data_IF_970713505178
#
_entry.id   IF_970713505178
#
_cell.length_a   1.000
_cell.length_b   1.000
_cell.length_c   1.000
_cell.angle_alpha   90.00
_cell.angle_beta   90.00
_cell.angle_gamma   90.00
#
_symmetry.space_group_name_H-M   'P 1'
#
loop_
_entity.id
_entity.type
_entity.pdbx_description
1 polymer ?
#
# COMPACT_ATOMS: atom_id res chain seq x y z
N UNK A 1 1.10 7.38 22.48
CA UNK A 1 2.29 7.00 21.94
C UNK A 1 1.45 5.50 21.05
N UNK A 2 1.50 5.04 22.65
CA UNK A 2 0.79 3.58 22.31
C UNK A 2 -0.74 3.58 21.23
N UNK A 3 -1.40 4.31 21.23
CA UNK A 3 -2.71 4.62 21.05
C UNK A 3 -2.42 4.95 19.51
N UNK A 4 -1.55 6.02 18.81
CA UNK A 4 -0.84 6.66 17.96
C UNK A 4 -0.50 5.18 16.86
N UNK A 5 0.89 4.42 17.71
CA UNK A 5 0.94 3.29 16.53
C UNK A 5 0.16 2.69 16.27
N UNK A 6 -1.10 2.34 17.05
CA UNK A 6 -2.48 1.34 16.81
C UNK A 6 -2.90 1.87 15.62
N UNK A 7 -3.10 3.45 15.71
CA UNK A 7 -3.80 3.97 14.37
C UNK A 7 -3.01 4.23 13.23
N UNK A 8 -1.87 4.01 13.29
CA UNK A 8 -0.59 3.89 12.27
C UNK A 8 -0.91 2.39 11.35
N UNK A 9 -0.89 1.52 12.15
CA UNK A 9 -0.94 0.16 11.82
C UNK A 9 -2.82 0.32 10.88
N UNK A 10 -3.38 0.66 11.47
CA UNK A 10 -4.69 0.84 10.80
C UNK A 10 -4.92 1.39 9.68
N UNK A 11 -3.97 2.34 9.72
CA UNK A 11 -3.97 3.41 8.60
C UNK A 11 -3.47 2.79 7.47
N UNK A 12 -1.85 1.91 7.76
CA UNK A 12 -1.17 1.40 7.11
C UNK A 12 -2.13 0.45 6.75
N UNK A 13 -2.59 -0.29 7.19
CA UNK A 13 -3.72 -1.74 6.84
C UNK A 13 -4.93 -1.25 6.03
N UNK A 14 -5.34 0.31 6.00
CA UNK A 14 -7.09 0.58 5.75
C UNK A 14 -7.84 0.13 6.33
N UNK A 15 -7.96 -0.44 7.44
CA UNK A 15 -8.92 -1.19 8.31
C UNK A 15 -8.45 -1.12 9.93
N UNK A 16 -9.84 -0.82 10.51
CA UNK A 16 -9.60 -0.70 12.05
C UNK A 16 -10.11 -2.06 12.71
N UNK A 17 -9.54 -2.02 13.88
CA UNK A 17 -9.46 -3.17 14.48
C UNK A 17 -10.53 -3.70 15.70
N UNK A 18 -11.83 -3.53 15.04
CA UNK A 18 -12.86 -3.50 16.04
C UNK A 18 -13.44 -4.92 16.54
N UNK A 19 -12.94 -6.20 16.01
CA UNK A 19 -13.43 -7.46 15.74
C UNK A 19 -12.31 -8.69 15.98
N UNK A 20 -12.52 -9.93 16.84
CA UNK A 20 -11.70 -10.94 17.17
C UNK A 20 -11.09 -11.26 15.48
N UNK A 21 -11.75 -11.44 14.72
CA UNK A 21 -11.26 -11.43 13.58
C UNK A 21 -10.60 -10.20 12.59
N UNK A 22 -10.39 -9.21 13.20
CA UNK A 22 -9.32 -8.05 12.94
C UNK A 22 -8.34 -8.45 13.08
N UNK A 23 -7.96 -8.90 14.83
CA UNK A 23 -6.97 -9.07 15.49
C UNK A 23 -6.30 -10.50 14.75
N UNK A 24 -6.92 -11.37 14.38
CA UNK A 24 -6.59 -13.09 13.74
C UNK A 24 -6.13 -12.19 12.48
N UNK A 25 -6.72 -11.44 11.35
CA UNK A 25 -5.95 -10.80 10.33
C UNK A 25 -4.81 -10.07 10.45
N UNK A 26 -4.80 -9.11 11.39
CA UNK A 26 -3.25 -8.57 11.60
C UNK A 26 -2.06 -9.19 12.37
N UNK A 27 -2.65 -9.99 13.09
CA UNK A 27 -1.38 -11.58 13.31
C UNK A 27 -0.86 -12.49 12.50
N UNK A 28 -1.88 -12.67 11.22
CA UNK A 28 -1.71 -13.28 10.02
C UNK A 28 -0.52 -12.61 8.92
N UNK A 29 -0.92 -10.86 9.42
CA UNK A 29 -0.15 -10.14 8.74
C UNK A 29 1.04 -9.83 8.81
N UNK A 30 1.43 -9.59 10.46
CA UNK A 30 2.63 -9.73 10.90
C UNK A 30 3.35 -10.86 10.71
N UNK A 31 3.02 -11.71 10.92
CA UNK A 31 3.65 -13.40 10.79
C UNK A 31 4.23 -13.21 9.12
N UNK A 32 3.35 -12.95 8.00
CA UNK A 32 3.85 -12.95 6.70
C UNK A 32 4.58 -12.01 6.34
N UNK A 33 4.96 -11.15 7.40
CA UNK A 33 6.03 -9.82 7.27
C UNK A 33 7.21 -10.42 7.68
N UNK A 34 6.80 -11.04 9.05
CA UNK A 34 7.99 -10.79 9.53
C UNK A 34 8.45 -12.11 10.36
N UNK A 35 7.66 -13.57 9.93
CA UNK A 35 8.02 -15.07 10.31
C UNK A 35 7.51 -14.84 12.36
N UNK A 36 7.14 -13.93 12.56
CA UNK A 36 6.89 -13.36 14.43
C UNK A 36 5.23 -13.78 14.67
N UNK A 37 5.59 -14.64 15.82
CA UNK A 37 3.75 -15.13 15.88
C UNK A 37 3.67 -14.03 17.53
N UNK A 38 2.45 -13.58 17.30
CA UNK A 38 2.01 -12.65 18.60
C UNK A 38 0.78 -13.16 18.31
N UNK A 39 0.36 -13.68 19.80
CA UNK A 39 -1.18 -14.06 20.47
C UNK A 39 -1.98 -12.91 19.93
N UNK A 40 -3.37 -13.54 19.21
CA UNK A 40 -4.23 -12.07 19.09
C UNK A 40 -4.65 -11.45 20.19
N UNK A 41 -4.44 -12.45 22.02
CA UNK A 41 -5.01 -11.78 23.07
C UNK A 41 -3.90 -10.66 23.30
N UNK A 42 -2.87 -10.61 23.35
CA UNK A 42 -1.96 -9.53 23.61
C UNK A 42 -2.38 -8.35 22.05
N UNK A 43 -2.28 -8.67 21.09
CA UNK A 43 -2.92 -7.63 20.37
C UNK A 43 -4.38 -6.76 20.65
N UNK A 44 -5.30 -8.14 21.31
CA UNK A 44 -6.45 -6.94 21.77
C UNK A 44 -6.11 -6.37 22.84
N UNK A 45 -5.37 -6.46 23.57
CA UNK A 45 -4.56 -5.73 25.19
C UNK A 45 -3.98 -4.27 24.47
N UNK A 46 -3.30 -4.79 23.31
CA UNK A 46 -2.81 -3.29 23.30
C UNK A 46 -3.61 -2.23 22.42
N UNK A 47 -4.66 -2.71 21.74
CA UNK A 47 -5.43 -2.20 21.53
C UNK A 47 -6.69 -1.87 22.42
N UNK A 48 -6.68 -2.08 23.23
CA UNK A 48 -7.80 -1.83 24.55
C UNK A 48 -9.43 -2.65 24.10
N UNK A 49 -8.88 -3.22 23.41
CA UNK A 49 -10.20 -4.03 22.86
C UNK A 49 -10.68 -4.99 24.82
N UNK A 50 -9.45 -5.80 25.39
CA UNK A 50 -9.50 -6.13 26.28
C UNK A 50 -8.55 -5.36 27.43
N UNK A 51 -9.29 -4.89 28.31
CA UNK A 51 -9.04 -4.47 29.09
C UNK A 51 -8.54 -5.78 30.77
N UNK A 52 -7.03 -5.38 31.02
CA UNK A 52 -6.37 -6.35 31.83
C UNK A 52 -5.39 -5.09 32.55
N UNK A 53 -5.49 -3.90 32.44
CA UNK A 53 -4.65 -3.05 32.88
C UNK A 53 -3.08 -3.61 33.22
N UNK A 54 -2.85 -4.09 31.78
CA UNK A 54 -1.25 -4.49 32.31
C UNK A 54 -0.63 -3.74 30.78
N UNK A 55 0.54 -2.75 31.37
CA UNK A 55 1.00 -2.41 30.49
C UNK A 55 1.59 -3.34 28.96
N UNK A 56 1.99 -2.96 27.62
CA UNK A 56 2.77 -3.98 26.94
C UNK A 56 4.32 -3.95 26.99
N UNK A 57 4.84 -5.28 26.76
CA UNK A 57 6.01 -5.27 26.56
C UNK A 57 6.80 -4.63 25.60
N UNK A 58 7.73 -3.82 26.02
CA UNK A 58 8.65 -3.55 24.75
C UNK A 58 9.17 -4.18 23.92
N UNK A 59 9.42 -5.81 23.76
CA UNK A 59 9.19 -6.09 22.65
C UNK A 59 8.75 -6.47 22.06
N UNK A 60 7.03 -6.63 22.67
CA UNK A 60 6.14 -6.46 21.04
C UNK A 60 5.84 -5.20 21.02
N UNK A 61 6.22 -4.06 21.48
CA UNK A 61 6.27 -3.07 20.86
C UNK A 61 6.85 -2.56 19.56
N UNK A 62 8.56 -3.34 20.13
CA UNK A 62 9.24 -3.38 18.65
C UNK A 62 8.66 -4.07 17.85
N UNK A 63 7.93 -5.10 17.77
CA UNK A 63 7.52 -5.80 16.91
C UNK A 63 6.49 -5.19 16.09
N UNK A 64 5.36 -4.47 16.59
CA UNK A 64 4.16 -3.59 16.24
C UNK A 64 5.69 -2.21 15.68
N UNK A 65 6.21 -2.01 15.95
CA UNK A 65 7.05 -0.95 15.31
C UNK A 65 7.42 -1.57 14.06
N UNK A 66 8.69 -2.47 13.80
CA UNK A 66 8.95 -3.10 12.84
C UNK A 66 8.14 -3.13 11.67
N UNK A 67 7.15 -4.17 12.58
CA UNK A 67 5.86 -3.88 11.20
C UNK A 67 5.69 -2.94 10.39
N UNK A 68 5.80 -1.28 10.82
CA UNK A 68 5.34 -0.44 10.71
C UNK A 68 7.08 -0.07 9.79
N UNK A 69 7.87 -0.72 9.56
CA UNK A 69 9.17 -0.83 9.12
C UNK A 69 10.28 0.54 9.94
N UNK A 70 9.91 0.44 11.11
CA UNK A 70 10.72 1.42 12.03
C UNK A 70 11.90 0.08 12.57
N UNK A 71 13.10 0.64 12.91
CA UNK A 71 13.87 -0.66 13.38
C UNK A 71 13.87 -1.21 14.66
N UNK A 72 12.89 0.17 15.58
CA UNK A 72 12.65 -0.30 17.01
C UNK A 72 11.60 0.80 17.51
N UNK A 73 11.05 0.57 18.79
CA UNK A 73 9.70 1.36 19.35
C UNK A 73 10.33 2.93 19.40
N UNK A 74 11.62 3.05 20.15
CA UNK A 74 11.81 4.06 20.56
C UNK A 74 12.28 5.00 19.18
N UNK A 75 12.76 4.22 17.98
CA UNK A 75 12.09 5.08 16.50
C UNK A 75 11.52 5.07 16.19
N UNK A 76 10.35 4.72 16.38
CA UNK A 76 8.73 5.09 15.78
C UNK A 76 8.21 6.18 17.31
N UNK A 77 8.65 6.28 18.42
CA UNK A 77 8.10 7.43 19.18
C UNK A 77 9.23 8.88 18.85
N UNK A 78 10.55 8.71 18.30
CA UNK A 78 10.95 9.57 17.45
C UNK A 78 10.06 10.34 16.64
N UNK A 79 10.10 9.72 15.30
CA UNK A 79 9.26 9.53 14.64
C UNK A 79 7.88 10.32 14.78
N UNK A 80 7.13 10.12 15.64
CA UNK A 80 5.81 10.23 15.92
C UNK A 80 6.07 11.76 16.55
N UNK A 81 6.76 12.14 17.14
CA UNK A 81 6.99 13.44 17.92
C UNK A 81 7.22 14.75 16.80
N UNK A 82 7.31 14.25 15.56
CA UNK A 82 8.22 15.25 14.22
C UNK A 82 7.20 14.96 13.50
N UNK A 83 6.85 16.55 13.01
CA UNK A 83 6.12 17.29 12.56
C UNK A 83 5.15 16.28 10.97
N UNK A 84 3.83 15.86 11.17
CA UNK A 84 3.29 14.77 9.91
C UNK A 84 3.94 15.34 8.69
N UNK A 85 4.36 16.52 8.35
CA UNK A 85 4.79 16.93 7.02
C UNK A 85 6.49 16.10 6.46
N UNK A 86 6.66 15.87 7.62
CA UNK A 86 8.61 15.41 7.69
C UNK A 86 8.10 13.70 8.17
N UNK A 87 6.55 13.40 7.91
CA UNK A 87 7.19 11.96 8.84
C UNK A 87 7.26 11.14 7.07
N UNK A 88 7.61 9.68 7.41
CA UNK A 88 7.89 8.50 6.09
C UNK A 88 6.83 7.92 6.84
N UNK A 89 6.17 7.35 6.31
CA UNK A 89 5.37 5.81 6.49
C UNK A 89 5.39 4.79 5.41
N UNK A 90 6.00 3.29 5.92
CA UNK A 90 5.67 2.07 5.16
C UNK A 90 4.17 2.13 4.29
N UNK A 91 4.42 1.57 3.29
CA UNK A 91 3.22 0.98 2.65
C UNK A 91 2.97 -0.23 2.70
N UNK A 92 2.20 -1.33 3.18
CA UNK A 92 1.75 -2.40 3.39
C UNK A 92 0.79 -2.48 2.56
N UNK A 93 0.38 -2.32 1.70
CA UNK A 93 -0.70 -2.32 0.39
C UNK A 93 -0.18 -3.66 -0.50
N UNK A 94 -1.06 -4.32 -0.98
CA UNK A 94 -0.60 -5.02 -2.13
C UNK A 94 0.49 -4.44 -2.93
N UNK A 95 1.81 -5.13 -3.43
CA UNK A 95 2.36 -4.24 -4.56
C UNK A 95 2.78 -5.14 -5.43
N UNK A 96 2.81 -4.75 -6.99
CA UNK A 96 2.83 -5.24 -7.86
C UNK A 96 4.29 -4.39 -8.28
N UNK A 97 5.70 -5.55 -8.04
CA UNK A 97 6.89 -5.31 -9.29
C UNK A 97 6.85 -6.01 -10.13
N UNK A 98 6.32 -4.90 -11.10
CA UNK A 98 6.10 -5.06 -12.85
C UNK A 98 7.15 -5.87 -13.51
N UNK A 99 8.37 -5.67 -13.17
CA UNK A 99 9.70 -6.71 -13.86
C UNK A 99 9.72 -8.60 -13.19
N UNK A 100 9.29 -8.26 -11.65
CA UNK A 100 9.38 -9.59 -11.04
C UNK A 100 7.82 -10.47 -11.26
N UNK A 101 6.85 -9.60 -11.38
CA UNK A 101 5.22 -10.16 -11.15
C UNK A 101 4.52 -10.02 -13.02
N UNK A 102 5.24 -9.41 -13.75
CA UNK A 102 4.27 -9.23 -14.92
C UNK A 102 5.39 -9.93 -16.08
N UNK A 103 4.97 -10.83 -17.26
CA UNK A 103 4.95 -10.99 -18.49
C UNK A 103 4.46 -9.96 -19.84
N UNK A 104 5.16 -10.51 -20.63
CA UNK A 104 4.84 -9.64 -22.05
C UNK A 104 3.54 -10.16 -22.34
N UNK A 105 2.67 -8.85 -22.53
CA UNK A 105 1.68 -9.29 -22.93
C UNK A 105 0.42 -9.64 -22.34
N UNK A 106 0.76 -9.96 -20.41
CA UNK A 106 -0.08 -9.66 -19.58
C UNK A 106 -0.91 -8.53 -19.68
N UNK A 107 -2.18 -8.58 -18.79
CA UNK A 107 -3.03 -7.40 -19.11
C UNK A 107 -3.59 -6.91 -17.77
N UNK A 108 -3.55 -5.94 -17.05
CA UNK A 108 -4.00 -5.40 -16.21
C UNK A 108 -5.45 -4.14 -16.20
N UNK A 109 -6.44 -4.32 -15.74
CA UNK A 109 -7.15 -3.39 -15.22
C UNK A 109 -7.13 -2.30 -14.02
N UNK A 110 -7.12 -1.07 -14.40
CA UNK A 110 -6.82 0.15 -13.08
C UNK A 110 -7.94 0.78 -13.13
N UNK A 111 -8.45 0.67 -11.91
CA UNK A 111 -9.68 1.92 -11.48
C UNK A 111 -9.66 2.93 -10.46
N UNK A 112 -9.70 3.61 -10.66
CA UNK A 112 -9.71 5.42 -9.22
C UNK A 112 -11.17 5.58 -9.25
N UNK A 113 -11.35 6.27 -8.20
CA UNK A 113 -12.07 7.80 -8.38
C UNK A 113 -12.30 8.73 -9.06
N UNK A 114 -13.24 9.13 -10.02
CA UNK A 114 -14.79 8.96 -9.24
C UNK A 114 -15.47 7.95 -10.16
N UNK A 115 -14.97 7.50 -11.18
CA UNK A 115 -15.66 6.21 -12.42
C UNK A 115 -13.94 6.03 -13.18
N UNK A 116 -13.17 5.72 -13.07
CA UNK A 116 -12.02 5.99 -14.02
C UNK A 116 -11.90 4.44 -14.32
N UNK A 117 -11.62 3.95 -15.49
CA UNK A 117 -11.30 2.80 -15.53
C UNK A 117 -9.96 2.61 -17.22
N UNK A 118 -9.16 1.96 -16.43
CA UNK A 118 -8.23 2.00 -17.77
C UNK A 118 -7.65 0.82 -18.14
N UNK A 119 -7.26 -0.03 -18.94
CA UNK A 119 -7.12 -1.40 -19.63
C UNK A 119 -5.65 -1.31 -20.10
N UNK A 120 -4.36 -1.82 -19.42
CA UNK A 120 -3.19 -1.92 -19.70
C UNK A 120 -3.02 -2.43 -20.22
N UNK A 121 -1.87 -2.87 -21.07
CA UNK A 121 -1.05 -4.29 -21.85
C UNK A 121 0.67 -3.85 -21.29
N UNK A 122 1.31 -4.94 -20.55
CA UNK A 122 2.80 -5.02 -20.13
C UNK A 122 3.04 -5.38 -21.50
N UNK A 123 3.99 -4.33 -22.28
CA UNK A 123 4.89 -4.55 -23.15
C UNK A 123 6.42 -4.83 -23.03
N UNK A 124 7.09 -5.18 -21.52
CA UNK A 124 8.17 -5.31 -21.35
C UNK A 124 9.03 -4.55 -20.56
N UNK A 125 10.37 -4.74 -19.80
CA UNK A 125 11.48 -3.05 -19.89
C UNK A 125 10.30 -2.25 -19.03
N UNK A 126 9.70 -2.47 -18.02
CA UNK A 126 8.34 -1.23 -17.63
C UNK A 126 7.59 -1.06 -18.06
N UNK A 127 7.64 -1.34 -19.38
CA UNK A 127 6.73 -0.46 -20.46
C UNK A 127 5.13 -0.81 -20.80
N UNK A 128 4.37 0.33 -20.86
CA UNK A 128 3.02 -0.43 -20.70
C UNK A 128 2.40 0.48 -22.11
N UNK A 129 1.19 -0.36 -22.67
CA UNK A 129 0.34 0.70 -23.53
C UNK A 129 -0.93 0.19 -23.08
N UNK A 130 -1.67 1.04 -23.26
CA UNK A 130 -3.17 1.72 -23.17
C UNK A 130 -3.76 0.97 -24.07
N UNK A 131 -4.79 -0.38 -23.46
CA UNK A 131 -5.50 -1.28 -24.36
C UNK A 131 -6.75 -0.56 -24.28
N UNK A 132 -7.36 0.05 -23.60
CA UNK A 132 -8.85 0.71 -23.41
C UNK A 132 -8.90 1.36 -22.66
N UNK A 133 -9.98 2.70 -21.98
CA UNK A 133 -9.88 3.85 -21.02
C UNK A 133 -11.09 4.09 -21.10
N UNK A 134 -11.66 4.34 -19.93
CA UNK A 134 -13.18 5.17 -19.68
C UNK A 134 -12.42 6.00 -18.43
N UNK A 135 -13.49 7.29 -19.06
CA UNK A 135 -13.04 8.37 -18.18
C UNK A 135 -12.05 9.10 -17.34
N UNK A 136 -10.75 8.49 -18.44
CA UNK A 136 -9.22 9.10 -18.02
C UNK A 136 -8.40 10.03 -18.83
N UNK A 137 -7.86 10.69 -18.66
CA UNK A 137 -6.86 11.80 -19.64
C UNK A 137 -5.82 10.63 -20.41
N UNK A 138 -5.84 9.10 -20.12
CA UNK A 138 -4.90 8.27 -20.89
C UNK A 138 -5.86 7.88 -21.94
N UNK A 139 -5.64 7.78 -22.74
CA UNK A 139 -6.17 6.95 -24.27
C UNK A 139 -5.49 6.05 -25.03
N UNK A 140 -6.40 5.06 -25.48
CA UNK A 140 -6.28 3.79 -26.06
C UNK A 140 -4.87 4.32 -27.39
N UNK A 141 -3.42 3.24 -27.22
CA UNK A 141 -2.50 3.26 -27.75
C UNK A 141 -1.50 4.37 -27.31
N UNK A 142 -1.82 5.01 -25.83
CA UNK A 142 -0.53 5.60 -25.17
C UNK A 142 0.55 4.78 -24.84
N UNK A 143 1.28 5.10 -24.61
CA UNK A 143 2.67 4.43 -23.84
C UNK A 143 3.25 4.94 -23.06
N UNK A 144 3.47 4.30 -21.79
CA UNK A 144 4.52 4.63 -20.51
C UNK A 144 5.11 3.53 -19.49
N UNK A 145 5.77 4.05 -18.98
CA UNK A 145 6.88 3.24 -18.13
C UNK A 145 6.48 3.35 -16.09
N UNK A 146 6.09 2.08 -16.27
CA UNK A 146 5.76 2.15 -14.37
C UNK A 146 6.67 1.19 -13.99
N UNK A 147 7.28 1.38 -12.95
CA UNK A 147 8.05 -0.24 -12.54
C UNK A 147 7.34 -0.58 -11.09
N UNK A 148 6.04 -0.04 -10.47
CA UNK A 148 5.48 -0.63 -9.20
C UNK A 148 4.56 0.18 -9.16
N UNK A 149 3.10 -0.25 -9.35
CA UNK A 149 2.04 -0.53 -8.92
C UNK A 149 1.19 -0.69 -7.29
N UNK A 150 0.93 -0.06 -6.82
CA UNK A 150 0.55 -0.31 -5.41
C UNK A 150 -0.83 -0.08 -5.19
N UNK A 151 -1.44 -1.36 -4.89
CA UNK A 151 -3.02 -0.83 -4.40
C UNK A 151 -3.31 -0.34 -3.62
N UNK A 152 -4.59 0.87 -4.11
CA UNK A 152 -4.67 1.98 -3.00
C UNK A 152 -3.81 3.18 -3.10
N UNK A 153 -2.73 3.18 -4.20
CA UNK A 153 -1.91 4.15 -3.70
C UNK A 153 -1.72 4.95 -4.84
N UNK A 154 -1.46 6.00 -5.24
CA UNK A 154 -1.31 7.24 -6.37
C UNK A 154 -0.34 6.39 -7.33
N UNK A 155 -0.59 6.11 -8.52
CA UNK A 155 0.39 5.44 -9.40
C UNK A 155 0.98 6.47 -10.42
N UNK A 156 2.66 6.50 -10.04
CA UNK A 156 3.07 7.13 -10.73
C UNK A 156 3.73 7.04 -12.52
N UNK A 157 3.42 7.50 -13.26
CA UNK A 157 3.13 6.98 -14.85
C UNK A 157 4.56 8.15 -15.43
N UNK A 158 5.69 7.38 -15.62
CA UNK A 158 6.44 8.45 -16.87
C UNK A 158 6.73 8.24 -18.03
N UNK A 159 7.15 9.14 -18.61
CA UNK A 159 7.63 9.04 -20.51
C UNK A 159 5.99 7.88 -20.84
N UNK A 160 5.26 9.14 -20.14
CA UNK A 160 3.83 9.20 -20.88
C UNK A 160 4.13 9.76 -22.38
N UNK A 161 3.80 8.67 -23.96
CA UNK A 161 4.11 9.51 -24.87
C UNK A 161 2.30 9.25 -25.44
N UNK A 162 1.59 10.32 -26.08
CA UNK A 162 0.12 10.42 -26.34
C UNK A 162 0.13 10.84 -27.79
N UNK A 163 0.42 10.27 -28.92
CA UNK A 163 1.07 10.43 -30.08
C UNK A 163 1.66 10.72 -30.42
N UNK A 164 1.96 12.17 -30.88
CA UNK A 164 3.13 12.78 -31.26
C UNK A 164 3.82 14.02 -30.45
N UNK A 165 2.98 13.70 -29.45
CA UNK A 165 3.32 14.84 -28.02
C UNK A 165 4.76 14.36 -27.35
N UNK A 166 5.89 14.95 -26.78
CA UNK A 166 6.55 15.07 -26.10
C UNK A 166 6.14 14.44 -25.11
N UNK A 167 7.10 13.40 -24.43
CA UNK A 167 6.97 12.78 -22.84
C UNK A 167 6.72 12.85 -21.86
N UNK A 168 5.60 13.00 -20.76
CA UNK A 168 5.50 13.85 -19.80
C UNK A 168 4.86 12.30 -18.60
N UNK A 169 5.71 13.18 -17.47
CA UNK A 169 5.22 12.22 -16.43
C UNK A 169 3.54 12.69 -15.76
N UNK A 170 3.00 11.89 -15.48
CA UNK A 170 1.21 11.86 -14.98
C UNK A 170 0.90 11.09 -13.77
N UNK A 171 0.17 11.48 -13.40
CA UNK A 171 -0.31 10.54 -11.41
C UNK A 171 -1.55 9.95 -11.88
N UNK A 172 -1.94 8.49 -11.97
CA UNK A 172 -3.13 7.90 -11.61
C UNK A 172 -3.47 7.77 -10.33
N UNK A 173 -4.79 8.25 -9.92
CA UNK A 173 -5.53 7.80 -8.43
C UNK A 173 -4.66 8.88 -7.43
N UNK A 174 -4.37 10.26 -7.61
CA UNK A 174 -3.75 11.21 -6.69
C UNK A 174 -4.69 11.15 -5.53
N UNK A 175 -5.45 10.87 -5.39
CA UNK A 175 -6.00 11.43 -4.19
C UNK A 175 -6.68 9.84 -3.48
N UNK A 176 -7.52 8.80 -4.28
CA UNK A 176 -8.16 7.95 -4.22
C UNK A 176 -7.30 6.48 -4.16
N UNK A 177 -5.95 6.76 -4.54
CA UNK A 177 -5.20 5.45 -4.91
C UNK A 177 -5.75 4.91 -6.52
N UNK A 178 -4.70 3.72 -6.93
CA UNK A 178 -5.70 2.97 -7.92
C UNK A 178 -5.93 1.51 -7.37
N UNK A 179 -6.59 1.12 -8.33
CA UNK A 179 -6.53 -0.57 -8.02
C UNK A 179 -6.37 -1.25 -9.18
N UNK A 180 -5.70 -2.40 -8.92
CA UNK A 180 -5.48 -3.27 -10.18
C UNK A 180 -6.16 -4.14 -9.64
N UNK A 181 -6.15 -5.40 -11.31
CA UNK A 181 -6.89 -6.50 -11.44
C UNK A 181 -6.07 -7.00 -12.73
N UNK A 182 -5.56 -8.41 -12.31
CA UNK A 182 -5.68 -9.09 -14.20
C UNK A 182 -6.33 -9.70 -14.70
N UNK A 183 -6.55 -9.17 -15.91
CA UNK A 183 -7.61 -9.41 -16.77
C UNK A 183 -7.11 -10.26 -17.77
N UNK A 184 -7.64 -11.27 -18.43
CA UNK A 184 -7.45 -11.86 -19.74
C UNK A 184 -7.38 -11.09 -20.84
#
# INVERSE_FOLDING_TARGET
MITQLCKEIEHALKRQMNTPKDFEFLRSRIFARQHIYISTTTLMRIWGYVDEGVEPRTSTLNILSQFLGYSNWEEFQRNANMPKELQSSPVLNRRLCVDKSLRYGDRLRLTWLPDRVCDIEYLGNHSFRVAASENTRLREGDTFNCSLIIDGEPMYVDNLIQGNRLPIAYVCGKISGVRYEFIE
#
